data_IF_489639249001
#
_entry.id   IF_489639249001
#
_cell.length_a   1.000
_cell.length_b   1.000
_cell.length_c   1.000
_cell.angle_alpha   90.00
_cell.angle_beta   90.00
_cell.angle_gamma   90.00
#
_symmetry.space_group_name_H-M   'P 1'
#
loop_
_entity.id
_entity.type
_entity.pdbx_description
1 polymer ?
#
# COMPACT_ATOMS: atom_id res chain seq x y z
N UNK A 1 -11.79 0.14 -8.08
CA UNK A 1 -10.54 0.79 -7.58
C UNK A 1 -10.85 2.39 -7.08
N UNK A 2 -11.61 3.19 -8.21
CA UNK A 2 -11.81 4.22 -8.20
C UNK A 2 -13.16 4.57 -6.33
N UNK A 3 -13.83 3.70 -6.84
CA UNK A 3 -14.56 3.16 -5.85
C UNK A 3 -14.83 2.91 -4.65
N UNK A 4 -13.88 2.20 -4.19
CA UNK A 4 -13.14 1.92 -2.83
C UNK A 4 -12.21 3.31 -2.12
N UNK A 5 -11.83 4.09 -3.31
CA UNK A 5 -11.15 5.40 -3.08
C UNK A 5 -11.71 6.10 -2.65
N UNK A 6 -13.09 6.38 -3.29
CA UNK A 6 -14.09 7.22 -2.96
C UNK A 6 -14.80 7.21 -1.47
N UNK A 7 -15.10 6.01 -1.52
CA UNK A 7 -16.04 5.23 -0.21
C UNK A 7 -14.38 5.52 1.14
N UNK A 8 -13.30 5.62 0.84
CA UNK A 8 -12.59 5.32 2.04
C UNK A 8 -12.46 7.14 3.31
N UNK A 9 -13.11 7.94 2.58
CA UNK A 9 -13.20 9.08 3.43
C UNK A 9 -11.92 10.24 2.43
N UNK A 10 -11.51 9.99 2.05
CA UNK A 10 -10.15 10.50 1.45
C UNK A 10 -10.84 12.14 0.92
N UNK A 11 -10.28 13.45 1.07
CA UNK A 11 -11.03 14.56 0.94
C UNK A 11 -10.94 14.77 -0.74
N UNK A 12 -12.09 14.54 -1.46
CA UNK A 12 -12.37 14.35 -2.85
C UNK A 12 -11.98 15.51 -3.55
N UNK A 13 -11.78 16.72 -2.78
CA UNK A 13 -11.50 17.96 -3.75
C UNK A 13 -10.04 18.43 -3.87
N UNK A 14 -9.35 17.40 -3.33
CA UNK A 14 -7.82 17.63 -3.25
C UNK A 14 -7.15 16.32 -3.70
N UNK A 15 -7.91 15.20 -4.45
CA UNK A 15 -7.49 14.34 -5.31
C UNK A 15 -8.19 13.74 -6.51
N UNK A 16 -7.50 13.64 -7.69
CA UNK A 16 -7.79 13.37 -8.36
C UNK A 16 -7.50 11.94 -9.02
N UNK A 17 -8.23 11.43 -10.10
CA UNK A 17 -8.23 9.75 -10.80
C UNK A 17 -8.17 10.08 -11.91
N UNK A 18 -6.75 10.76 -12.43
CA UNK A 18 -6.14 9.70 -13.84
C UNK A 18 -5.62 8.93 -14.26
N UNK A 19 -6.60 8.10 -15.67
CA UNK A 19 -6.26 7.15 -16.49
C UNK A 19 -5.27 7.49 -17.27
N UNK A 20 -4.23 6.71 -16.98
CA UNK A 20 -3.00 6.49 -17.48
C UNK A 20 -3.18 6.68 -19.18
N UNK A 21 -3.80 5.92 -19.89
CA UNK A 21 -4.49 6.07 -21.08
C UNK A 21 -4.85 7.32 -21.46
N UNK A 22 -5.53 7.58 -21.36
CA UNK A 22 -6.38 8.81 -21.50
C UNK A 22 -5.39 9.99 -21.48
N UNK A 23 -4.81 9.95 -20.28
CA UNK A 23 -3.42 11.08 -20.23
C UNK A 23 -2.42 10.87 -21.55
N UNK A 24 -1.99 9.81 -21.61
CA UNK A 24 -1.22 9.70 -22.61
C UNK A 24 -1.59 9.79 -23.96
N UNK A 25 -2.73 9.55 -24.29
CA UNK A 25 -2.97 9.27 -25.58
C UNK A 25 -3.73 10.97 -25.49
N UNK A 26 -3.82 12.01 -24.83
CA UNK A 26 -4.09 13.46 -24.97
C UNK A 26 -2.60 14.25 -25.37
N UNK A 27 -1.71 13.56 -25.28
CA UNK A 27 -0.03 14.27 -25.05
C UNK A 27 0.48 13.09 -25.70
N UNK A 28 0.17 12.74 -26.26
CA UNK A 28 1.30 11.39 -27.11
C UNK A 28 2.31 11.97 -27.24
N UNK A 29 2.65 12.66 -27.83
CA UNK A 29 4.46 12.96 -28.59
C UNK A 29 4.95 13.66 -27.57
N UNK A 30 4.45 14.50 -26.71
CA UNK A 30 5.09 14.85 -25.60
C UNK A 30 5.61 13.23 -24.67
N UNK A 31 4.68 12.67 -24.19
CA UNK A 31 4.96 11.22 -23.46
C UNK A 31 6.26 10.56 -24.14
N UNK A 32 5.87 10.39 -25.13
CA UNK A 32 7.02 9.38 -25.88
C UNK A 32 7.92 9.78 -26.17
N UNK A 33 8.29 11.29 -26.89
CA UNK A 33 9.68 11.91 -27.13
C UNK A 33 10.20 11.97 -25.33
N UNK A 34 9.29 11.99 -24.47
CA UNK A 34 10.00 12.09 -22.88
C UNK A 34 10.86 10.72 -22.62
N UNK A 35 9.54 9.43 -22.86
CA UNK A 35 10.01 7.98 -22.72
C UNK A 35 11.37 7.76 -23.61
N UNK A 36 11.50 8.03 -24.75
CA UNK A 36 12.44 7.42 -25.69
C UNK A 36 13.96 8.48 -25.54
N UNK A 37 13.59 9.70 -24.74
CA UNK A 37 14.89 10.62 -24.32
C UNK A 37 15.48 9.99 -23.02
N UNK A 38 14.63 9.28 -22.23
CA UNK A 38 15.25 8.66 -20.72
C UNK A 38 15.57 7.42 -20.90
N UNK A 39 14.48 6.89 -22.11
CA UNK A 39 15.59 5.15 -22.32
C UNK A 39 16.79 5.17 -23.23
N UNK A 40 17.18 6.58 -24.15
CA UNK A 40 18.49 6.56 -24.55
C UNK A 40 19.55 7.00 -23.90
N UNK A 41 19.16 7.76 -23.13
CA UNK A 41 20.39 8.37 -21.77
C UNK A 41 20.51 7.35 -20.44
N UNK A 42 19.38 6.26 -20.44
CA UNK A 42 20.13 5.23 -19.39
C UNK A 42 20.72 4.14 -20.35
N UNK A 43 21.52 3.16 -19.40
CA UNK A 43 21.82 1.52 -19.74
C UNK A 43 20.67 1.07 -19.50
N UNK A 44 20.65 -0.35 -20.20
CA UNK A 44 20.01 -1.19 -19.84
C UNK A 44 20.26 -1.74 -18.78
N UNK A 45 21.37 -1.96 -18.43
CA UNK A 45 21.71 -2.82 -16.46
C UNK A 45 20.71 -1.59 -15.57
N UNK A 46 21.49 -0.55 -16.30
CA UNK A 46 20.26 0.65 -15.11
C UNK A 46 18.71 0.39 -14.75
N UNK A 47 18.10 0.38 -16.39
CA UNK A 47 16.69 -0.25 -16.36
C UNK A 47 16.24 -1.40 -15.72
N UNK A 48 16.95 -2.03 -16.21
CA UNK A 48 16.76 -3.73 -15.40
C UNK A 48 16.58 -3.62 -14.01
N UNK A 49 17.68 -2.84 -13.52
CA UNK A 49 17.47 -2.85 -11.62
C UNK A 49 16.57 -2.82 -11.48
N UNK A 50 15.38 -1.76 -11.90
CA UNK A 50 14.68 -1.06 -11.97
C UNK A 50 13.07 -2.31 -11.95
N UNK A 51 13.26 -3.69 -12.68
CA UNK A 51 12.32 -4.59 -12.45
C UNK A 51 11.41 -5.15 -11.36
N UNK A 52 12.09 -4.44 -9.62
CA UNK A 52 11.99 -4.81 -8.89
C UNK A 52 10.50 -3.79 -8.69
N UNK A 53 9.88 -2.89 -9.45
CA UNK A 53 8.99 -1.90 -8.99
C UNK A 53 8.16 -2.39 -10.13
N UNK A 54 7.75 -3.35 -10.65
CA UNK A 54 6.42 -4.44 -11.08
C UNK A 54 6.86 -5.66 -10.40
N UNK A 55 7.41 -5.80 -9.62
CA UNK A 55 7.53 -7.37 -8.82
C UNK A 55 8.67 -8.45 -9.58
N UNK A 56 9.70 -7.79 -10.22
CA UNK A 56 10.46 -9.09 -11.55
C UNK A 56 12.20 -8.73 -10.69
N UNK A 57 12.65 -9.97 -10.98
CA UNK A 57 14.07 -9.72 -10.52
C UNK A 57 15.35 -9.31 -11.70
N UNK A 58 16.22 -8.90 -11.20
CA UNK A 58 17.08 -8.56 -12.18
C UNK A 58 17.85 -9.36 -13.03
N UNK A 59 17.61 -10.66 -12.55
CA UNK A 59 17.79 -12.46 -13.42
C UNK A 59 16.58 -13.03 -13.92
N UNK A 60 15.21 -12.42 -13.67
CA UNK A 60 14.48 -13.26 -14.90
C UNK A 60 14.57 -12.87 -15.75
N UNK A 61 13.53 -13.87 -16.93
CA UNK A 61 13.70 -13.67 -18.38
C UNK A 61 12.63 -12.74 -18.15
N UNK A 62 13.38 -11.44 -18.76
CA UNK A 62 12.50 -9.91 -19.00
C UNK A 62 12.24 -9.79 -20.68
N UNK A 63 10.98 -9.86 -20.55
CA UNK A 63 10.08 -9.20 -22.05
C UNK A 63 10.48 -7.60 -22.22
N UNK A 64 10.86 -7.05 -23.37
CA UNK A 64 10.96 -5.72 -23.95
C UNK A 64 10.16 -5.16 -23.39
N UNK A 65 8.71 -5.28 -23.07
CA UNK A 65 7.52 -4.69 -22.53
C UNK A 65 8.49 -4.44 -20.99
N UNK A 66 8.78 -5.60 -20.01
CA UNK A 66 9.40 -4.99 -19.29
C UNK A 66 10.47 -4.08 -19.07
N UNK A 67 11.27 -3.97 -19.90
CA UNK A 67 12.49 -3.34 -19.80
C UNK A 67 11.47 -1.72 -19.79
N UNK A 68 10.18 -1.47 -21.04
CA UNK A 68 10.20 -0.18 -21.15
C UNK A 68 8.92 0.58 -20.11
N UNK A 69 8.61 -0.71 -19.33
CA UNK A 69 7.75 -0.16 -18.24
C UNK A 69 8.43 1.10 -17.17
N UNK A 70 9.58 0.88 -16.48
CA UNK A 70 10.04 1.55 -15.98
C UNK A 70 10.74 2.88 -16.64
N UNK A 71 10.49 2.68 -17.97
CA UNK A 71 11.16 4.03 -18.17
C UNK A 71 9.85 5.01 -18.50
N UNK A 72 8.76 4.40 -18.71
CA UNK A 72 7.33 4.79 -18.86
C UNK A 72 7.32 5.43 -17.79
N UNK A 73 7.40 4.63 -16.34
CA UNK A 73 7.16 5.44 -14.93
C UNK A 73 8.12 6.57 -14.64
N UNK A 74 8.98 6.50 -15.07
CA UNK A 74 9.92 7.54 -14.85
C UNK A 74 9.23 8.70 -16.01
N UNK A 75 8.81 8.64 -16.65
CA UNK A 75 8.21 9.70 -17.67
C UNK A 75 7.27 10.64 -16.78
N UNK A 76 6.39 9.19 -16.05
CA UNK A 76 5.22 9.78 -15.29
C UNK A 76 5.21 11.03 -14.61
N UNK A 77 6.24 11.06 -13.90
CA UNK A 77 7.01 11.96 -12.99
C UNK A 77 6.87 13.32 -13.43
N UNK A 78 7.48 13.31 -14.67
CA UNK A 78 7.54 14.93 -15.30
C UNK A 78 6.25 15.42 -15.80
N UNK A 79 5.64 14.17 -16.92
CA UNK A 79 4.58 14.68 -17.85
C UNK A 79 3.51 14.71 -16.71
N UNK A 80 3.06 14.34 -15.49
CA UNK A 80 1.95 14.59 -14.63
C UNK A 80 2.81 15.73 -13.68
N UNK A 81 3.90 16.27 -14.30
CA UNK A 81 4.85 17.74 -13.06
C UNK A 81 4.35 17.19 -11.25
N UNK A 82 4.71 15.98 -11.39
CA UNK A 82 4.62 16.01 -9.88
C UNK A 82 5.87 16.40 -9.08
N UNK A 83 5.43 17.10 -8.22
CA UNK A 83 6.17 17.92 -6.97
C UNK A 83 7.17 16.71 -6.05
N UNK A 84 6.34 15.88 -5.61
CA UNK A 84 6.70 14.42 -4.59
C UNK A 84 5.79 13.25 -5.36
N UNK A 85 7.19 12.38 -5.39
CA UNK A 85 6.97 11.00 -5.93
C UNK A 85 6.49 10.55 -4.51
N UNK A 86 4.81 10.12 -4.05
CA UNK A 86 4.75 9.24 -3.01
C UNK A 86 4.34 8.00 -3.94
N UNK A 87 5.04 7.17 -3.02
CA UNK A 87 4.76 5.41 -3.46
C UNK A 87 5.84 4.85 -2.53
N UNK A 88 5.57 3.36 -2.56
CA UNK A 88 5.99 2.71 -1.51
C UNK A 88 7.34 2.18 -1.72
N UNK A 89 8.01 1.78 -0.70
CA UNK A 89 9.65 1.86 -0.55
C UNK A 89 9.80 1.08 -1.77
N UNK A 90 9.61 0.29 -2.51
CA UNK A 90 9.91 -1.05 -3.49
C UNK A 90 9.67 -0.41 -4.51
N UNK A 91 8.58 1.03 -4.87
CA UNK A 91 8.91 1.76 -6.31
C UNK A 91 10.51 3.04 -6.07
N UNK A 92 10.98 2.89 -5.31
CA UNK A 92 12.06 3.57 -4.80
C UNK A 92 13.42 3.57 -6.16
N UNK A 93 13.50 2.88 -6.51
CA UNK A 93 14.40 2.55 -7.47
C UNK A 93 14.83 3.37 -8.90
N UNK A 94 12.86 3.65 -9.45
CA UNK A 94 12.83 4.59 -10.87
C UNK A 94 12.55 5.42 -10.10
N UNK A 95 11.97 6.43 -9.11
CA UNK A 95 11.69 7.53 -8.44
C UNK A 95 13.74 8.02 -8.43
N UNK A 96 14.26 6.70 -7.92
CA UNK A 96 16.06 7.86 -8.05
C UNK A 96 16.22 7.91 -9.45
N UNK A 97 15.98 6.67 -10.50
CA UNK A 97 16.44 6.88 -11.71
C UNK A 97 15.37 8.08 -12.41
N UNK A 98 14.67 8.88 -11.96
CA UNK A 98 13.75 10.02 -12.32
C UNK A 98 15.16 11.45 -11.79
N UNK A 99 15.67 11.34 -10.19
CA UNK A 99 16.75 12.30 -10.13
C UNK A 99 17.81 12.49 -10.76
N UNK A 100 18.59 10.79 -11.34
CA UNK A 100 19.37 10.74 -12.02
C UNK A 100 19.14 11.57 -13.40
N UNK A 101 18.04 10.92 -14.13
CA UNK A 101 17.90 11.68 -15.32
C UNK A 101 17.49 13.39 -15.17
N UNK A 102 17.60 13.80 -14.21
CA UNK A 102 17.28 15.34 -13.67
C UNK A 102 18.68 15.94 -14.08
N UNK A 103 19.60 15.17 -13.49
CA UNK A 103 21.17 15.61 -13.07
C UNK A 103 21.90 15.34 -14.58
N UNK A 104 21.14 14.57 -15.50
CA UNK A 104 22.07 14.25 -17.00
C UNK A 104 21.20 14.94 -18.06
N UNK A 105 20.04 16.04 -17.78
CA UNK A 105 19.37 16.87 -18.47
C UNK A 105 20.02 18.58 -17.68
N UNK A 106 20.68 18.16 -16.96
CA UNK A 106 20.26 19.95 -15.94
C UNK A 106 19.38 20.12 -15.43
N UNK A 107 18.24 19.61 -15.33
CA UNK A 107 16.65 19.80 -14.87
C UNK A 107 17.25 20.64 -13.44
N UNK A 108 16.54 22.18 -13.24
CA UNK A 108 16.79 21.99 -11.98
C UNK A 108 15.76 21.79 -10.93
N UNK A 109 14.69 21.70 -11.28
CA UNK A 109 13.29 20.92 -10.37
C UNK A 109 14.02 19.70 -10.78
N UNK A 110 13.73 19.10 -9.37
CA UNK A 110 14.09 17.30 -8.98
C UNK A 110 13.02 16.95 -7.82
N UNK A 111 12.38 16.00 -8.28
CA UNK A 111 10.72 15.72 -7.85
C UNK A 111 11.40 15.37 -6.29
N UNK A 112 10.87 15.36 -4.89
CA UNK A 112 11.04 15.18 -3.70
C UNK A 112 10.56 13.45 -3.45
N UNK A 113 11.19 12.91 -3.37
CA UNK A 113 10.96 11.31 -3.30
C UNK A 113 10.71 11.25 -1.95
N UNK A 114 9.09 10.72 -1.62
CA UNK A 114 8.80 10.60 -0.09
C UNK A 114 8.07 8.94 -0.26
N UNK A 115 9.00 8.43 -0.04
CA UNK A 115 8.10 6.59 -0.01
C UNK A 115 7.59 6.12 1.29
N UNK A 116 6.45 6.27 1.57
CA UNK A 116 5.87 4.73 2.87
C UNK A 116 6.47 3.78 2.24
N UNK A 117 6.79 3.30 4.06
CA UNK A 117 6.80 1.81 4.45
C UNK A 117 6.13 0.78 3.68
N UNK A 118 6.56 -0.66 3.33
CA UNK A 118 5.89 -1.47 2.99
C UNK A 118 4.97 -2.28 4.38
N UNK A 119 3.61 -2.43 4.05
CA UNK A 119 2.87 -2.68 4.99
C UNK A 119 3.14 -4.35 5.13
N UNK A 120 3.16 -5.30 5.97
CA UNK A 120 3.82 -6.79 5.77
C UNK A 120 2.82 -7.49 6.00
N UNK A 121 2.67 -8.76 5.34
CA UNK A 121 1.73 -9.74 5.33
C UNK A 121 1.44 -10.26 6.76
N UNK A 122 0.29 -10.84 6.72
CA UNK A 122 -0.54 -11.36 7.87
C UNK A 122 0.33 -12.51 8.71
N UNK A 123 1.24 -13.46 7.98
CA UNK A 123 1.68 -14.62 8.39
C UNK A 123 2.80 -14.04 8.50
N UNK A 124 4.01 -14.83 9.62
CA UNK A 124 5.21 -15.02 9.32
C UNK A 124 6.48 -15.00 8.56
N UNK A 125 6.94 -14.25 8.69
CA UNK A 125 8.57 -13.73 7.71
C UNK A 125 7.98 -13.26 6.28
N UNK A 126 6.46 -12.73 5.96
CA UNK A 126 5.51 -11.92 4.79
C UNK A 126 5.77 -10.45 4.75
N UNK A 127 7.42 -10.04 4.68
CA UNK A 127 7.84 -9.18 4.45
C UNK A 127 6.72 -7.75 3.77
N UNK A 128 5.96 -8.18 3.24
CA UNK A 128 4.81 -7.55 2.58
C UNK A 128 3.67 -8.24 2.13
N UNK A 129 2.45 -7.56 2.27
CA UNK A 129 1.46 -8.08 1.50
C UNK A 129 1.14 -8.39 0.17
N UNK A 130 1.06 -9.73 0.36
CA UNK A 130 0.54 -10.71 -1.50
C UNK A 130 -0.75 -10.91 -1.80
N UNK A 131 -1.22 -10.44 -3.24
CA UNK A 131 -2.03 -11.38 -4.05
C UNK A 131 -2.00 -12.50 -3.82
N UNK A 132 -1.20 -12.98 -3.98
CA UNK A 132 -0.61 -14.40 -3.95
C UNK A 132 -1.17 -15.32 -3.13
N UNK A 133 -1.37 -14.92 -1.27
CA UNK A 133 -2.38 -15.57 -0.74
C UNK A 133 -3.15 -14.72 -0.07
N UNK A 134 -4.53 -15.21 -0.42
CA UNK A 134 -5.22 -14.54 0.00
C UNK A 134 -5.51 -14.36 1.75
N UNK A 135 -4.58 -15.18 2.53
CA UNK A 135 -4.80 -14.72 4.01
C UNK A 135 -3.81 -14.15 4.46
N UNK A 136 -2.54 -13.55 3.43
CA UNK A 136 -2.22 -13.10 3.85
C UNK A 136 -2.33 -11.38 4.08
N UNK A 137 -3.36 -11.16 3.54
CA UNK A 137 -3.66 -9.70 3.12
C UNK A 137 -5.18 -9.51 3.23
N UNK A 138 -5.76 -7.87 4.08
CA UNK A 138 -7.02 -7.84 4.48
C UNK A 138 -7.70 -7.14 3.43
N UNK A 139 -8.65 -7.49 2.31
CA UNK A 139 -8.74 -6.66 1.48
C UNK A 139 -10.13 -5.58 1.55
N UNK A 140 -10.03 -4.81 0.95
CA UNK A 140 -10.98 -3.27 0.87
C UNK A 140 -12.58 -3.66 1.76
N UNK A 141 -12.95 -4.34 0.71
CA UNK A 141 -14.36 -5.09 0.35
C UNK A 141 -14.55 -6.76 1.60
N UNK A 142 -13.93 -7.41 2.55
CA UNK A 142 -13.36 -8.22 3.20
C UNK A 142 -14.82 -8.14 4.45
N UNK A 143 -15.31 -9.06 4.24
CA UNK A 143 -16.57 -8.87 5.40
C UNK A 143 -16.36 -8.79 6.46
N UNK A 144 -16.58 -8.60 7.99
CA UNK A 144 -16.64 -8.79 8.76
C UNK A 144 -15.89 -9.69 9.77
N UNK A 145 -16.42 -11.01 9.34
CA UNK A 145 -15.97 -12.13 9.48
C UNK A 145 -14.86 -12.42 8.90
N UNK A 146 -14.53 -12.33 7.57
CA UNK A 146 -13.61 -12.74 7.08
C UNK A 146 -12.11 -11.64 7.33
N UNK A 147 -12.45 -10.61 7.95
CA UNK A 147 -11.46 -9.73 8.93
C UNK A 147 -11.11 -10.36 10.06
N UNK A 148 -11.85 -10.59 11.10
CA UNK A 148 -11.82 -11.23 12.01
C UNK A 148 -10.98 -12.78 12.11
N UNK A 149 -11.37 -13.53 10.91
CA UNK A 149 -10.84 -14.90 11.01
C UNK A 149 -9.11 -14.57 9.97
N UNK A 150 -8.89 -13.66 9.51
CA UNK A 150 -7.92 -13.69 9.01
C UNK A 150 -6.17 -12.79 10.20
N UNK A 151 -7.22 -11.91 10.97
CA UNK A 151 -6.35 -10.97 12.25
C UNK A 151 -5.93 -12.31 13.24
N UNK A 152 -7.35 -13.36 13.62
CA UNK A 152 -7.50 -14.29 14.50
C UNK A 152 -6.24 -15.25 14.27
N UNK A 153 -5.51 -15.40 12.97
CA UNK A 153 -4.92 -16.81 12.13
C UNK A 153 -3.51 -15.52 11.93
N UNK A 154 -3.65 -14.14 12.48
CA UNK A 154 -2.15 -13.61 11.63
C UNK A 154 -1.21 -13.89 12.72
N UNK A 155 0.12 -13.83 12.46
CA UNK A 155 1.06 -13.56 13.45
C UNK A 155 1.57 -12.62 14.34
N UNK A 156 1.31 -13.16 15.57
CA UNK A 156 1.47 -12.35 16.88
C UNK A 156 2.09 -13.02 17.99
N UNK A 157 3.31 -13.23 17.88
CA UNK A 157 3.72 -13.78 19.01
C UNK A 157 4.23 -13.15 20.23
N UNK A 158 3.89 -13.64 21.27
CA UNK A 158 3.54 -12.35 22.94
C UNK A 158 5.12 -11.79 22.99
N UNK A 159 5.05 -10.90 23.44
CA UNK A 159 6.26 -10.17 23.81
C UNK A 159 7.03 -9.79 22.82
N UNK A 160 7.19 -10.22 21.32
CA UNK A 160 7.86 -9.81 20.16
C UNK A 160 7.34 -8.54 19.26
N UNK A 161 7.42 -7.28 19.68
CA UNK A 161 7.29 -6.39 18.73
C UNK A 161 8.00 -6.48 17.09
N UNK A 162 8.93 -6.30 16.78
CA UNK A 162 9.61 -6.91 15.95
C UNK A 162 9.01 -7.45 14.65
N UNK A 163 8.83 -7.11 14.09
CA UNK A 163 7.86 -8.30 12.58
C UNK A 163 7.06 -8.48 12.78
N UNK A 164 6.22 -7.76 13.92
CA UNK A 164 4.69 -8.32 13.71
C UNK A 164 3.77 -7.75 13.46
N UNK A 165 2.73 -8.40 12.46
CA UNK A 165 2.33 -7.08 11.49
C UNK A 165 1.05 -7.33 13.02
N UNK A 166 0.69 -7.89 13.23
CA UNK A 166 -0.09 -6.73 14.34
C UNK A 166 -0.12 -5.75 14.71
N UNK A 167 0.98 -5.43 15.46
CA UNK A 167 1.62 -4.43 15.92
C UNK A 167 1.98 -3.09 15.13
N UNK A 168 2.39 -3.91 13.85
CA UNK A 168 2.79 -2.66 12.87
C UNK A 168 0.96 -1.70 12.76
N UNK A 169 0.36 -3.00 12.02
CA UNK A 169 -1.21 -2.63 11.82
C UNK A 169 -1.69 -1.28 12.40
N UNK A 170 -1.48 -1.64 13.95
CA UNK A 170 -2.09 -1.27 15.12
C UNK A 170 -1.46 0.40 14.84
N UNK A 171 -0.01 0.64 14.94
CA UNK A 171 0.90 1.73 14.38
C UNK A 171 0.90 2.47 13.29
N UNK A 172 0.76 1.96 12.35
CA UNK A 172 0.72 2.58 11.04
C UNK A 172 -0.61 2.73 10.04
N UNK A 173 -1.96 1.86 10.83
CA UNK A 173 -2.77 1.78 10.20
C UNK A 173 -4.26 2.80 11.23
N UNK A 174 -4.23 1.90 12.30
CA UNK A 174 -5.04 1.99 13.78
C UNK A 174 -4.85 3.71 14.26
N UNK A 175 -3.37 3.98 14.79
CA UNK A 175 -3.30 4.87 15.09
C UNK A 175 -3.14 6.54 14.36
N UNK A 176 -2.78 6.53 12.74
CA UNK A 176 -3.02 7.42 12.10
C UNK A 176 -4.38 7.94 11.87
N UNK A 177 -5.19 6.79 12.00
CA UNK A 177 -6.72 7.34 11.63
C UNK A 177 -7.49 7.54 12.77
N UNK A 178 -7.16 7.23 13.85
CA UNK A 178 -7.69 7.61 15.28
C UNK A 178 -7.27 8.11 16.59
N UNK A 179 -6.31 8.35 16.27
CA UNK A 179 -5.53 9.32 17.02
C UNK A 179 -4.74 8.11 18.28
N UNK A 180 -5.66 6.99 18.34
CA UNK A 180 -5.24 5.96 19.89
C UNK A 180 -5.50 5.07 19.50
N UNK A 181 -5.65 4.04 20.53
CA UNK A 181 -5.65 2.53 20.69
C UNK A 181 -6.12 1.81 21.45
N UNK A 182 -7.31 1.55 21.43
CA UNK A 182 -8.22 0.53 22.39
C UNK A 182 -8.08 -0.64 22.42
N UNK A 183 -7.63 -1.17 23.68
CA UNK A 183 -8.08 -2.85 23.52
C UNK A 183 -8.51 -3.21 25.20
N UNK A 184 -9.93 -3.89 24.32
CA UNK A 184 -10.72 -3.80 25.94
C UNK A 184 -10.85 -5.53 26.05
N UNK A 185 -10.36 -5.57 27.30
CA UNK A 185 -10.30 -6.59 27.96
C UNK A 185 -10.82 -7.15 29.20
N UNK A 186 -11.15 -8.05 30.04
CA UNK A 186 -11.99 -8.28 31.43
C UNK A 186 -11.17 -7.86 32.57
N UNK A 187 -11.99 -7.30 33.22
CA UNK A 187 -11.21 -6.75 34.71
C UNK A 187 -10.16 -7.77 35.35
N UNK A 188 -10.43 -9.14 34.60
CA UNK A 188 -9.42 -10.20 35.26
C UNK A 188 -7.80 -9.90 34.57
N UNK A 189 -8.23 -9.62 33.09
CA UNK A 189 -6.83 -9.40 32.57
C UNK A 189 -6.81 -7.33 32.46
N UNK A 190 -6.60 -6.97 33.88
CA UNK A 190 -6.58 -5.67 34.26
C UNK A 190 -6.91 -4.75 33.36
N UNK A 191 -8.94 -5.06 32.70
CA UNK A 191 -9.57 -3.92 32.33
C UNK A 191 -9.36 -2.88 31.27
N UNK A 192 -10.09 -2.67 30.37
CA UNK A 192 -10.13 -1.62 29.34
C UNK A 192 -8.71 -0.70 29.31
N UNK A 193 -7.71 -0.59 28.25
CA UNK A 193 -6.40 -0.12 28.28
C UNK A 193 -6.84 1.13 26.99
N UNK A 194 -6.26 2.46 26.91
CA UNK A 194 -6.29 3.18 25.79
C UNK A 194 -4.57 3.54 25.82
N UNK A 195 -3.98 3.43 24.64
CA UNK A 195 -2.45 3.62 24.00
C UNK A 195 -3.05 5.17 23.46
N UNK A 196 -1.94 6.33 23.75
CA UNK A 196 -1.72 7.26 22.92
C UNK A 196 -0.91 7.54 21.66
N UNK A 197 0.18 6.57 22.22
CA UNK A 197 1.46 6.77 21.45
C UNK A 197 1.61 5.60 20.73
N UNK A 198 2.21 4.73 19.60
CA UNK A 198 2.43 3.71 19.07
C UNK A 198 3.73 3.08 20.09
N UNK A 199 4.68 3.95 20.91
CA UNK A 199 5.53 3.50 21.41
C UNK A 199 5.57 3.32 23.10
N UNK A 200 3.84 3.75 23.57
CA UNK A 200 3.42 2.92 24.74
C UNK A 200 2.79 1.72 24.29
N UNK A 201 2.54 1.63 23.02
CA UNK A 201 1.96 0.22 23.25
C UNK A 201 2.86 -0.92 23.04
N UNK A 202 3.31 -0.33 22.23
CA UNK A 202 5.20 -1.29 22.49
C UNK A 202 6.00 -1.82 23.10
N UNK A 203 5.74 -0.64 24.52
CA UNK A 203 6.31 -1.10 26.02
C UNK A 203 5.74 -2.17 26.37
N UNK A 204 3.91 -1.99 26.05
CA UNK A 204 3.46 -2.64 26.77
C UNK A 204 2.99 -4.03 26.16
N UNK A 205 3.07 -3.93 24.99
CA UNK A 205 3.29 -5.40 24.25
C UNK A 205 4.94 -6.26 25.06
N UNK A 206 5.79 -5.95 24.96
CA UNK A 206 7.13 -6.18 25.34
C UNK A 206 7.29 -6.98 26.47
N UNK A 207 6.24 -5.79 27.41
CA UNK A 207 6.57 -5.81 29.16
C UNK A 207 5.83 -6.99 29.06
N UNK A 208 4.99 -8.20 28.40
CA UNK A 208 3.73 -8.72 28.42
C UNK A 208 2.32 -8.34 29.22
N UNK A 209 2.31 -6.69 29.13
CA UNK A 209 1.48 -6.11 29.53
C UNK A 209 -0.25 -6.00 28.86
N UNK A 210 -0.19 -6.27 27.15
CA UNK A 210 -0.95 -6.72 26.44
C UNK A 210 -1.08 -8.05 25.67
N UNK A 211 -1.53 -9.29 26.07
CA UNK A 211 -1.40 -10.28 25.53
C UNK A 211 -2.00 -10.23 24.21
N UNK A 212 -1.71 -11.37 23.36
CA UNK A 212 -1.71 -11.37 21.78
C UNK A 212 -3.30 -11.68 21.09
N UNK A 213 -4.21 -12.41 23.00
CA UNK A 213 -5.56 -12.57 22.72
C UNK A 213 -6.36 -11.62 23.21
N UNK A 214 -5.92 -9.83 23.49
CA UNK A 214 -6.46 -9.29 24.06
C UNK A 214 -6.40 -7.98 22.76
N UNK A 215 -5.10 -7.90 21.87
CA UNK A 215 -4.63 -7.17 20.95
C UNK A 215 -5.30 -7.45 19.81
N UNK A 216 -5.31 -8.67 19.42
CA UNK A 216 -6.24 -9.09 18.02
C UNK A 216 -7.53 -8.67 18.04
N UNK A 217 -8.33 -9.32 19.01
CA UNK A 217 -9.91 -8.56 18.56
C UNK A 217 -10.15 -7.24 18.73
N UNK A 218 -8.95 -6.61 19.44
CA UNK A 218 -9.18 -5.02 19.64
C UNK A 218 -8.43 -4.14 18.57
N UNK A 219 -8.17 -4.83 16.82
CA UNK A 219 -7.08 -4.52 16.43
C UNK A 219 -8.39 -4.71 15.30
N UNK A 220 -8.87 -6.24 15.14
CA UNK A 220 -10.21 -6.59 14.37
C UNK A 220 -11.29 -5.43 14.10
N UNK A 221 -11.71 -4.74 15.60
CA UNK A 221 -12.32 -4.21 15.52
C UNK A 221 -12.46 -2.63 15.05
N UNK A 222 -11.11 -1.96 15.10
CA UNK A 222 -10.31 -0.52 14.82
C UNK A 222 -10.63 -1.20 13.13
N UNK A 223 -9.95 -2.45 12.45
CA UNK A 223 -10.07 -2.31 11.15
C UNK A 223 -11.54 -2.19 10.52
N UNK A 224 -12.07 -3.25 11.44
CA UNK A 224 -13.43 -2.98 10.94
C UNK A 224 -14.61 -1.96 10.94
N UNK A 225 -14.17 -0.90 11.39
CA UNK A 225 -14.66 0.57 11.45
C UNK A 225 -14.06 0.74 10.68
N UNK A 226 -12.61 0.76 10.06
CA UNK A 226 -12.34 1.69 8.99
C UNK A 226 -13.05 1.22 7.88
N UNK A 227 -13.16 -0.14 7.62
CA UNK A 227 -13.65 -0.58 6.35
C UNK A 227 -14.83 -0.68 6.37
N UNK A 228 -16.02 -0.20 7.26
CA UNK A 228 -17.38 -0.02 7.23
C UNK A 228 -17.86 0.84 5.87
N UNK A 229 -17.36 2.41 6.40
CA UNK A 229 -17.68 2.90 5.05
C UNK A 229 -17.49 2.87 3.50
N UNK A 230 -16.82 1.86 3.15
CA UNK A 230 -16.45 1.32 2.04
C UNK A 230 -17.56 0.03 2.21
N UNK A 231 -17.95 -0.66 2.94
CA UNK A 231 -18.77 -1.98 2.97
C UNK A 231 -19.95 -1.69 2.51
N UNK A 232 -20.64 -0.06 3.24
CA UNK A 232 -21.81 0.55 3.28
C UNK A 232 -21.92 1.06 1.79
N UNK A 233 -21.01 1.61 1.03
CA UNK A 233 -20.82 2.22 -0.39
C UNK A 233 -21.53 1.14 -1.24
N UNK A 234 -20.56 -0.26 -1.53
CA UNK A 234 -20.77 -1.26 -2.01
C UNK A 234 -22.16 -2.28 -1.51
N UNK A 235 -22.58 -1.79 -0.76
CA UNK A 235 -24.50 -2.15 -0.32
C UNK A 235 -25.01 -1.01 -1.10
N UNK A 236 -24.82 0.19 -0.87
CA UNK A 236 -25.96 1.06 -1.15
C UNK A 236 -25.81 1.69 -2.60
N UNK A 237 -24.86 1.14 -2.79
CA UNK A 237 -24.44 1.74 -4.66
C UNK A 237 -24.86 0.88 -5.51
N UNK A 238 -26.19 0.79 -6.00
CA UNK A 238 -26.32 -1.03 -6.91
C UNK A 238 -24.85 -0.75 -8.31
N UNK A 239 -24.69 0.52 -8.79
CA UNK A 239 -23.08 0.57 -9.50
C UNK A 239 -22.13 -0.11 -8.88
N UNK A 240 -21.89 0.41 -7.87
CA UNK A 240 -20.55 -0.02 -7.15
C UNK A 240 -20.72 -1.60 -6.94
N UNK A 241 -21.90 -1.86 -6.22
CA UNK A 241 -22.18 -3.54 -5.94
C UNK A 241 -21.84 -4.13 -7.38
N UNK A 242 -22.55 -4.19 -8.59
CA UNK A 242 -22.56 -4.81 -9.89
C UNK A 242 -20.84 -4.71 -10.53
N UNK A 243 -19.98 -3.23 -9.80
CA UNK A 243 -18.52 -3.47 -10.35
C UNK A 243 -17.93 -4.66 -9.09
N UNK A 244 -18.02 -5.06 -8.22
CA UNK A 244 -17.87 -5.43 -7.16
C UNK A 244 -17.82 -6.63 -7.54
N UNK A 245 -19.38 -7.14 -8.08
CA UNK A 245 -19.49 -9.16 -8.83
C UNK A 245 -18.50 -9.03 -10.08
N UNK A 246 -18.38 -7.89 -10.26
CA UNK A 246 -18.03 -8.39 -12.08
C UNK A 246 -16.44 -8.18 -12.05
N UNK A 247 -15.78 -7.82 -10.63
CA UNK A 247 -14.26 -7.57 -10.36
C UNK A 247 -13.98 -9.07 -9.69
N UNK A 248 -14.81 -9.80 -8.88
CA UNK A 248 -14.64 -10.89 -7.89
C UNK A 248 -14.68 -12.03 -9.32
N UNK A 249 -15.29 -11.61 -10.44
CA UNK A 249 -15.96 -12.84 -11.29
C UNK A 249 -14.44 -12.78 -12.14
N UNK A 250 -13.62 -12.53 -11.95
CA UNK A 250 -11.81 -12.33 -12.46
C UNK A 250 -11.56 -13.20 -11.97
N UNK A 251 -10.59 -14.13 -12.59
CA UNK A 251 -9.44 -14.96 -12.43
C UNK A 251 -8.17 -13.91 -12.40
N UNK A 252 -7.65 -14.11 -11.12
CA UNK A 252 -6.34 -13.42 -11.24
C UNK A 252 -5.07 -14.37 -12.05
N UNK A 253 -5.17 -14.01 -12.88
CA UNK A 253 -4.12 -14.30 -13.74
C UNK A 253 -2.87 -13.89 -13.28
N UNK A 254 -2.13 -15.10 -12.81
CA UNK A 254 -0.78 -15.04 -12.39
C UNK A 254 -0.18 -14.82 -13.36
#
# INVERSE_FOLDING_TARGET
MVEVWKAVGMDMERVQFLNCSEEINSRSDEYWTLVMDIARRNSLKRVVRCSQIMGRNESDDLSAAQIMYPVMQCADIFFLKADICQLGMDQRKVNMLAREYCDATKKKFKPVILSHRMMPGLLEGQEKMSKSDPNSAIFMEDSEAEVNTKIKKAYCPPQVVEGNPCIEYVCYIVFPWFGKFEVSRSEANGGDITFTTPEELREAYASGAVHPADLKPSLSRHLNKILQPVRDHFVNSPEAAALLKQVRGYKVTR
#
